data_IF_915055041979
#
_entry.id   IF_915055041979
#
_cell.length_a   1.000
_cell.length_b   1.000
_cell.length_c   1.000
_cell.angle_alpha   90.00
_cell.angle_beta   90.00
_cell.angle_gamma   90.00
#
_symmetry.space_group_name_H-M   'P 1'
#
loop_
_entity.id
_entity.type
_entity.pdbx_description
1 polymer ?
#
# COMPACT_ATOMS: atom_id res chain seq x y z
N UNK A 1 -16.62 11.78 2.82
CA UNK A 1 -16.82 11.55 1.47
C UNK A 1 -15.80 11.86 0.62
N UNK A 2 -15.28 10.67 -0.19
CA UNK A 2 -14.41 11.14 -1.36
C UNK A 2 -14.48 12.39 -2.23
N UNK A 3 -13.23 13.01 -2.37
CA UNK A 3 -13.30 14.09 -3.30
C UNK A 3 -14.19 13.81 -4.91
N UNK A 4 -14.89 15.08 -5.13
CA UNK A 4 -15.24 15.06 -6.29
C UNK A 4 -14.99 13.94 -7.84
N UNK A 5 -14.96 13.11 -8.13
CA UNK A 5 -14.96 12.65 -9.26
C UNK A 5 -13.97 11.12 -8.86
N UNK A 6 -14.17 10.80 -7.64
CA UNK A 6 -13.56 9.40 -6.79
C UNK A 6 -14.85 8.66 -6.87
N UNK A 7 -16.09 9.12 -6.85
CA UNK A 7 -17.24 8.48 -6.63
C UNK A 7 -17.12 7.37 -5.29
N UNK A 8 -18.33 6.69 -4.58
CA UNK A 8 -18.47 6.41 -3.61
C UNK A 8 -18.50 4.79 -3.67
N UNK A 9 -17.81 4.02 -2.66
CA UNK A 9 -17.81 2.97 -2.34
C UNK A 9 -19.09 3.12 -0.75
N UNK A 10 -18.93 1.25 -0.57
CA UNK A 10 -19.62 1.49 0.47
C UNK A 10 -18.62 0.44 1.17
N UNK A 11 -17.90 0.74 2.88
CA UNK A 11 -16.92 0.05 2.96
C UNK A 11 -17.16 -0.71 4.32
N UNK A 12 -16.58 -1.90 4.72
CA UNK A 12 -16.59 -2.42 6.16
C UNK A 12 -14.91 -2.71 6.27
N UNK A 13 -14.40 -2.37 7.96
CA UNK A 13 -13.14 -2.31 8.21
C UNK A 13 -13.74 -3.50 9.18
N UNK A 14 -12.91 -5.16 9.08
CA UNK A 14 -13.15 -5.46 10.68
C UNK A 14 -11.38 -5.94 10.75
N UNK A 15 -11.11 -6.55 12.39
CA UNK A 15 -10.00 -7.56 12.78
C UNK A 15 -9.77 -8.83 11.30
N UNK A 16 -8.77 -8.73 11.13
CA UNK A 16 -8.51 -10.18 10.24
C UNK A 16 -7.34 -11.04 11.35
N UNK A 17 -7.04 -12.09 10.55
CA UNK A 17 -5.93 -12.92 11.74
C UNK A 17 -4.38 -12.12 11.81
N UNK A 18 -3.77 -12.43 12.69
CA UNK A 18 -2.93 -11.98 13.07
C UNK A 18 -2.60 -10.00 13.23
N UNK A 19 -3.73 -9.69 13.97
CA UNK A 19 -3.46 -8.45 13.83
C UNK A 19 -3.92 -7.32 12.73
N UNK A 20 -4.32 -8.17 11.12
CA UNK A 20 -4.38 -7.40 10.08
C UNK A 20 -5.65 -7.08 9.85
N UNK A 21 -5.81 -5.70 9.91
CA UNK A 21 -6.96 -5.13 9.22
C UNK A 21 -7.06 -5.74 8.01
N UNK A 22 -8.39 -5.77 7.53
CA UNK A 22 -9.55 -6.21 6.31
C UNK A 22 -10.53 -5.38 6.23
N UNK A 23 -10.19 -4.61 5.18
CA UNK A 23 -11.06 -3.70 4.54
C UNK A 23 -12.01 -4.38 3.21
N UNK A 24 -13.41 -4.21 3.29
CA UNK A 24 -14.00 -4.84 2.32
C UNK A 24 -14.66 -3.78 1.47
N UNK A 25 -14.40 -3.50 0.30
CA UNK A 25 -15.08 -2.69 -0.31
C UNK A 25 -15.87 -2.53 -1.60
N UNK A 26 -17.22 -2.57 -0.96
CA UNK A 26 -18.18 -2.39 -2.22
C UNK A 26 -18.11 -1.34 -3.32
N UNK A 27 -17.96 -1.36 -4.65
CA UNK A 27 -17.74 -0.75 -5.88
C UNK A 27 -19.25 -0.15 -6.11
N UNK A 28 -19.68 0.77 -5.44
CA UNK A 28 -21.11 0.94 -5.66
C UNK A 28 -21.72 1.79 -7.37
N UNK A 29 -20.82 2.80 -7.22
CA UNK A 29 -20.65 4.13 -8.44
C UNK A 29 -20.79 3.02 -9.21
N UNK A 30 -21.50 3.78 -10.62
CA UNK A 30 -21.68 3.38 -11.92
C UNK A 30 -21.12 3.92 -12.63
N UNK A 31 -20.47 5.25 -12.17
CA UNK A 31 -20.37 6.49 -13.22
C UNK A 31 -18.74 5.78 -14.14
N UNK A 32 -18.57 5.92 -15.08
CA UNK A 32 -17.36 5.31 -16.21
C UNK A 32 -16.29 6.33 -15.76
N UNK A 33 -16.58 7.39 -15.55
CA UNK A 33 -15.83 8.63 -15.30
C UNK A 33 -15.04 8.65 -13.47
N UNK A 34 -15.84 8.10 -13.04
CA UNK A 34 -15.52 8.31 -11.74
C UNK A 34 -14.49 7.45 -11.01
N UNK A 35 -12.94 7.48 -10.29
CA UNK A 35 -11.99 6.55 -10.20
C UNK A 35 -12.74 5.05 -9.70
N UNK A 36 -13.92 5.17 -8.71
CA UNK A 36 -14.43 4.22 -7.84
C UNK A 36 -15.62 3.13 -9.15
N UNK A 37 -15.87 3.57 -10.04
CA UNK A 37 -16.39 3.28 -11.03
C UNK A 37 -15.73 2.86 -12.58
N UNK A 38 -14.61 3.36 -12.42
CA UNK A 38 -13.48 2.53 -13.37
C UNK A 38 -13.15 1.51 -12.66
N UNK A 39 -12.89 1.47 -11.10
CA UNK A 39 -12.33 0.34 -10.69
C UNK A 39 -13.80 -1.30 -10.63
N UNK A 40 -14.56 -0.52 -10.63
CA UNK A 40 -15.95 -1.00 -10.71
C UNK A 40 -15.69 -2.28 -12.25
N UNK A 41 -15.80 -1.50 -13.26
CA UNK A 41 -15.54 -2.22 -14.93
C UNK A 41 -13.99 -3.07 -14.46
N UNK A 42 -13.03 -2.66 -14.30
CA UNK A 42 -11.57 -3.25 -14.56
C UNK A 42 -11.95 -4.51 -13.60
N UNK A 43 -13.13 -4.58 -12.20
CA UNK A 43 -12.99 -5.76 -11.68
C UNK A 43 -13.67 -6.81 -11.73
N UNK A 44 -14.82 -6.32 -12.88
CA UNK A 44 -16.26 -6.93 -13.41
C UNK A 44 -15.14 -7.72 -14.80
N UNK A 45 -14.37 -7.48 -15.06
CA UNK A 45 -13.43 -7.37 -16.24
C UNK A 45 -12.07 -8.56 -15.93
N UNK A 46 -11.73 -8.55 -14.70
CA UNK A 46 -10.66 -9.39 -14.38
C UNK A 46 -10.98 -10.47 -13.73
N UNK A 47 -12.77 -10.32 -13.04
CA UNK A 47 -13.14 -11.48 -12.83
C UNK A 47 -12.79 -11.63 -10.92
N UNK A 48 -13.84 -12.53 -10.30
CA UNK A 48 -13.83 -12.99 -9.19
C UNK A 48 -12.61 -14.31 -8.81
N UNK A 49 -12.42 -14.08 -7.56
CA UNK A 49 -12.09 -15.36 -6.76
C UNK A 49 -13.15 -16.39 -6.71
N UNK A 50 -12.53 -18.08 -6.35
CA UNK A 50 -13.87 -18.57 -5.88
C UNK A 50 -14.22 -18.12 -4.52
N UNK A 51 -13.90 -17.22 -3.71
CA UNK A 51 -14.52 -16.70 -2.98
C UNK A 51 -15.50 -15.56 -3.21
N UNK A 52 -15.47 -15.10 -4.09
CA UNK A 52 -16.81 -14.14 -4.85
C UNK A 52 -15.64 -12.90 -4.59
N UNK A 53 -15.04 -12.53 -3.64
CA UNK A 53 -13.35 -11.35 -3.88
C UNK A 53 -12.89 -10.91 -5.06
N UNK A 54 -12.74 -9.52 -5.30
CA UNK A 54 -11.11 -9.91 -6.21
C UNK A 54 -9.84 -9.90 -5.13
N UNK A 55 -8.93 -10.24 -6.11
CA UNK A 55 -7.51 -10.00 -5.24
C UNK A 55 -7.28 -8.86 -4.49
N UNK A 56 -5.86 -8.93 -3.72
CA UNK A 56 -5.98 -7.78 -3.13
C UNK A 56 -5.97 -6.00 -3.88
N UNK A 57 -6.49 -5.41 -3.43
CA UNK A 57 -6.70 -4.03 -4.41
C UNK A 57 -5.69 -3.39 -4.38
N UNK A 58 -5.51 -3.10 -2.66
CA UNK A 58 -5.02 -1.76 -1.59
C UNK A 58 -4.77 -2.45 -0.41
N UNK A 59 -2.90 -2.37 -0.41
CA UNK A 59 -2.68 -2.53 0.93
C UNK A 59 -2.39 -0.98 1.42
N UNK A 60 -2.41 -0.61 3.15
CA UNK A 60 -1.88 0.27 3.60
C UNK A 60 -1.22 0.43 4.97
N UNK A 61 -0.26 1.08 5.20
CA UNK A 61 0.75 1.36 5.90
C UNK A 61 0.89 3.07 6.32
N UNK A 62 0.84 3.05 7.71
CA UNK A 62 0.87 4.26 8.89
C UNK A 62 2.71 4.25 8.72
N UNK A 63 3.11 6.32 8.09
CA UNK A 63 4.19 6.36 7.90
C UNK A 63 4.76 7.55 8.74
N UNK A 64 6.15 7.85 9.27
CA UNK A 64 6.31 8.79 10.00
C UNK A 64 6.83 10.27 9.17
N UNK A 65 7.13 10.09 8.23
CA UNK A 65 7.37 10.94 6.74
C UNK A 65 6.75 10.30 5.08
N UNK A 66 5.19 11.08 5.23
CA UNK A 66 4.99 10.67 4.00
C UNK A 66 5.59 11.15 2.75
N UNK A 67 5.88 12.02 2.86
CA UNK A 67 7.03 12.56 1.49
C UNK A 67 7.91 11.74 0.94
N UNK A 68 8.68 11.56 2.12
CA UNK A 68 9.75 10.30 1.86
C UNK A 68 9.39 9.00 1.45
N UNK A 69 8.29 8.86 1.88
CA UNK A 69 7.81 7.14 1.47
C UNK A 69 6.90 7.58 0.03
N UNK A 70 6.25 8.71 -0.09
CA UNK A 70 6.29 8.75 -1.52
C UNK A 70 7.23 9.01 -2.97
N UNK A 71 8.39 9.66 -2.19
CA UNK A 71 9.41 9.83 -3.15
C UNK A 71 9.92 8.24 -3.64
N UNK A 72 9.80 7.41 -2.53
CA UNK A 72 10.47 6.05 -2.71
C UNK A 72 9.57 5.25 -3.34
N UNK A 73 7.87 5.58 -3.49
CA UNK A 73 7.29 5.13 -4.37
C UNK A 73 7.48 5.23 -6.06
N UNK A 74 7.52 6.88 -6.11
CA UNK A 74 8.02 7.09 -7.39
C UNK A 74 9.35 6.62 -7.86
N UNK A 75 9.87 7.15 -7.60
CA UNK A 75 11.08 6.59 -8.15
C UNK A 75 11.66 5.18 -8.11
N UNK A 76 11.41 4.19 -7.11
CA UNK A 76 12.19 3.12 -7.16
C UNK A 76 11.14 2.13 -7.74
N UNK A 77 9.36 2.38 -7.23
CA UNK A 77 8.73 1.96 -7.64
C UNK A 77 7.69 1.94 -9.33
N UNK A 78 8.17 3.07 -9.40
CA UNK A 78 7.43 4.17 -10.52
C UNK A 78 6.38 4.43 -10.67
N UNK A 79 5.79 4.72 -9.50
CA UNK A 79 4.60 4.73 -8.86
C UNK A 79 3.84 6.25 -8.97
N UNK A 80 2.25 6.09 -9.51
CA UNK A 80 2.28 7.81 -9.06
C UNK A 80 0.95 7.81 -7.94
N UNK A 81 0.68 9.10 -7.39
CA UNK A 81 0.02 9.57 -6.49
C UNK A 81 -1.81 9.72 -7.34
N UNK A 82 -2.33 8.88 -6.82
CA UNK A 82 -4.43 8.83 -7.19
C UNK A 82 -4.84 9.46 -6.35
N UNK A 83 -4.58 9.76 -5.07
CA UNK A 83 -5.39 10.41 -4.32
C UNK A 83 -4.13 11.20 -2.78
N UNK A 84 -4.68 12.35 -2.96
CA UNK A 84 -3.67 12.86 -2.39
C UNK A 84 -4.34 14.14 -1.02
N UNK A 85 -4.98 13.64 0.09
CA UNK A 85 -5.86 14.46 0.66
C UNK A 85 -5.55 14.06 2.79
N UNK A 86 -6.32 15.47 3.13
CA UNK A 86 -6.51 14.91 4.68
C UNK A 86 -8.15 14.98 5.07
N UNK A 87 -7.52 13.42 5.57
CA UNK A 87 -8.98 12.91 6.51
C UNK A 87 -8.93 13.61 7.59
N UNK A 88 -10.26 14.05 7.71
CA UNK A 88 -10.40 14.89 9.05
C UNK A 88 -12.08 15.27 9.52
N UNK A 89 -12.98 14.42 9.30
CA UNK A 89 -13.75 14.25 9.51
C UNK A 89 -14.18 13.57 10.03
N UNK A 90 -15.61 13.71 10.95
CA UNK A 90 -15.89 12.86 12.36
C UNK A 90 -15.96 11.54 11.80
N UNK A 91 -16.95 11.18 11.35
CA UNK A 91 -17.66 10.39 9.96
C UNK A 91 -16.18 9.21 9.63
N UNK A 92 -15.29 10.03 9.03
CA UNK A 92 -14.19 9.56 8.31
C UNK A 92 -13.47 9.15 9.80
N UNK A 93 -13.38 9.56 10.71
CA UNK A 93 -12.74 9.55 11.72
C UNK A 93 -12.92 8.10 13.21
N UNK A 94 -14.29 8.29 12.82
CA UNK A 94 -15.38 7.00 13.44
C UNK A 94 -14.94 5.79 12.83
N UNK A 95 -15.41 6.02 11.08
CA UNK A 95 -14.72 4.53 10.48
C UNK A 95 -13.42 4.13 10.61
N UNK A 96 -12.57 4.84 10.93
CA UNK A 96 -11.20 4.32 10.96
C UNK A 96 -11.10 4.32 12.55
N UNK A 97 -11.36 4.26 13.37
CA UNK A 97 -11.62 4.19 15.44
C UNK A 97 -10.43 5.42 15.08
N UNK A 98 -10.13 6.02 15.16
CA UNK A 98 -9.35 7.25 15.15
C UNK A 98 -9.97 8.31 16.52
N UNK A 99 -9.12 8.52 16.72
CA UNK A 99 -9.73 10.01 17.49
C UNK A 99 -10.29 10.78 16.62
N UNK A 100 -11.66 11.48 17.25
CA UNK A 100 -13.06 12.01 16.92
C UNK A 100 -12.30 13.19 15.74
N UNK A 101 -11.25 14.12 16.43
CA UNK A 101 -10.61 15.49 16.40
C UNK A 101 -9.01 14.85 15.36
N UNK A 102 -9.00 13.76 14.72
CA UNK A 102 -7.76 13.30 14.38
C UNK A 102 -7.72 13.32 12.93
N UNK A 103 -6.36 14.34 12.35
CA UNK A 103 -6.19 14.56 11.29
C UNK A 103 -5.49 13.78 10.38
N UNK A 104 -5.31 13.08 9.36
CA UNK A 104 -3.98 12.13 8.91
C UNK A 104 -4.43 12.47 7.36
N UNK A 105 -3.09 12.98 7.43
CA UNK A 105 -2.63 13.07 5.45
C UNK A 105 -2.66 11.07 5.13
N UNK A 106 -3.47 11.52 3.88
CA UNK A 106 -3.42 10.26 3.08
C UNK A 106 -3.11 10.26 1.82
N UNK A 107 -2.02 9.18 1.03
CA UNK A 107 -1.54 9.48 -0.29
C UNK A 107 -1.98 7.88 -0.99
N UNK A 108 -2.64 8.24 -1.84
CA UNK A 108 -2.83 6.62 -2.52
C UNK A 108 -1.64 6.27 -4.07
N UNK A 109 -0.87 5.63 -3.50
CA UNK A 109 0.35 5.21 -4.48
C UNK A 109 -0.35 4.16 -5.64
N UNK A 110 -0.08 4.08 -6.97
CA UNK A 110 -0.75 3.25 -7.67
C UNK A 110 0.83 3.08 -8.57
N UNK A 111 0.86 2.07 -9.06
CA UNK A 111 1.75 1.29 -10.05
C UNK A 111 0.90 0.98 -11.18
N UNK A 112 1.63 0.20 -12.04
CA UNK A 112 1.15 0.03 -13.95
C UNK A 112 -0.27 -0.86 -13.63
N UNK A 113 -0.53 -1.55 -12.43
CA UNK A 113 -1.62 -2.52 -12.35
C UNK A 113 -2.53 -2.06 -11.03
N UNK A 114 -3.78 -2.46 -11.60
CA UNK A 114 -5.11 -1.29 -11.29
C UNK A 114 -5.17 -2.29 -10.06
N UNK A 115 -4.95 -3.01 -9.70
CA UNK A 115 -4.78 -3.58 -8.05
C UNK A 115 -3.71 -3.35 -7.51
N UNK A 116 -2.98 -3.88 -6.62
CA UNK A 116 -1.92 -3.30 -6.16
C UNK A 116 -1.18 -1.66 -5.72
N UNK A 117 -2.55 -0.80 -4.94
CA UNK A 117 -2.42 -0.05 -4.66
C UNK A 117 -1.92 0.50 -2.74
N UNK A 118 -1.37 1.64 -2.61
CA UNK A 118 -0.33 1.27 -1.59
C UNK A 118 -1.41 2.94 -1.25
N UNK A 119 -1.86 2.88 -0.01
CA UNK A 119 -2.13 3.34 1.30
C UNK A 119 -1.07 4.43 2.29
N UNK A 120 -0.54 5.39 2.09
CA UNK A 120 0.06 6.16 2.44
C UNK A 120 -1.00 6.90 3.33
N UNK A 121 -0.63 6.72 5.00
CA UNK A 121 -1.10 7.52 5.88
C UNK A 121 0.08 8.38 6.95
N UNK A 122 -0.29 9.46 7.23
CA UNK A 122 0.43 10.05 8.40
C UNK A 122 -0.37 11.01 9.23
N UNK A 123 -0.31 10.59 10.41
CA UNK A 123 -0.44 11.49 12.00
C UNK A 123 -0.33 12.50 11.65
N UNK A 124 -0.83 13.63 12.03
CA UNK A 124 -0.58 15.25 11.63
C UNK A 124 -0.89 15.65 13.16
N UNK A 125 -1.98 15.22 14.03
CA UNK A 125 -2.10 15.74 15.31
C UNK A 125 -2.57 14.76 16.17
N UNK A 126 -1.77 13.45 15.90
CA UNK A 126 -2.65 12.34 17.48
C UNK A 126 -0.83 11.57 16.82
N UNK A 127 -0.63 10.80 18.07
CA UNK A 127 0.37 9.99 18.12
C UNK A 127 -0.28 8.47 17.98
N UNK A 128 0.73 7.85 17.09
CA UNK A 128 0.87 6.51 17.00
C UNK A 128 1.89 5.57 17.60
N UNK A 129 1.28 4.34 17.54
CA UNK A 129 2.44 3.31 18.31
C UNK A 129 3.65 2.84 17.55
N UNK A 130 4.71 3.24 16.97
CA UNK A 130 5.70 2.63 16.48
C UNK A 130 5.86 0.76 16.43
N UNK A 131 5.21 0.48 15.73
CA UNK A 131 5.12 -1.71 15.27
C UNK A 131 6.36 -1.38 14.27
N UNK A 132 7.24 -0.87 13.71
CA UNK A 132 8.10 -0.85 13.55
C UNK A 132 9.15 -1.91 13.70
N UNK A 133 9.73 -1.84 15.33
CA UNK A 133 10.95 -2.80 15.58
C UNK A 133 10.24 -4.00 15.55
N UNK A 134 8.94 -4.29 15.99
CA UNK A 134 8.12 -5.46 15.95
C UNK A 134 7.95 -6.05 14.52
N UNK A 135 7.72 -5.48 13.62
CA UNK A 135 7.19 -6.02 12.21
C UNK A 135 8.62 -6.64 11.39
N UNK A 136 9.31 -7.87 12.41
CA UNK A 136 10.37 -8.99 12.53
C UNK A 136 9.94 -10.47 12.39
N UNK A 137 10.24 -10.97 11.56
CA UNK A 137 10.47 -12.23 12.06
C UNK A 137 11.19 -12.66 13.51
N UNK A 138 10.42 -13.35 14.05
CA UNK A 138 9.85 -14.44 14.36
C UNK A 138 8.16 -13.59 14.11
N UNK A 139 8.05 -13.12 14.95
CA UNK A 139 6.98 -12.20 15.03
C UNK A 139 5.84 -12.32 14.40
N UNK A 140 4.44 -12.62 14.60
CA UNK A 140 2.89 -13.07 13.92
C UNK A 140 2.29 -11.28 13.81
N UNK A 141 2.47 -11.27 12.73
CA UNK A 141 1.55 -10.49 12.03
C UNK A 141 2.03 -9.43 10.28
N UNK A 142 1.95 -8.41 9.80
CA UNK A 142 2.34 -7.89 9.09
C UNK A 142 3.74 -7.62 9.48
N UNK A 143 4.58 -8.34 8.26
CA UNK A 143 6.14 -7.94 8.42
C UNK A 143 6.47 -7.16 7.13
N UNK A 144 6.27 -7.51 5.95
CA UNK A 144 6.64 -7.17 5.05
C UNK A 144 5.63 -6.41 3.66
N UNK A 145 5.71 -5.43 2.70
CA UNK A 145 5.34 -5.64 1.57
C UNK A 145 6.29 -5.76 0.26
N UNK A 146 5.40 -6.75 -0.40
CA UNK A 146 6.50 -7.28 -1.64
C UNK A 146 6.42 -6.61 -2.77
N UNK A 147 6.91 -6.11 -4.09
CA UNK A 147 6.75 -5.33 -4.99
C UNK A 147 7.44 -6.05 -6.08
N UNK A 148 7.02 -6.22 -6.98
CA UNK A 148 7.55 -6.52 -8.30
C UNK A 148 8.15 -5.43 -9.24
N UNK A 149 8.97 -5.38 -9.61
CA UNK A 149 10.05 -4.30 -10.85
C UNK A 149 9.95 -4.59 -11.92
N UNK A 150 10.14 -3.93 -13.02
CA UNK A 150 10.35 -4.56 -14.43
C UNK A 150 11.73 -4.37 -14.15
N UNK A 151 12.71 -3.67 -13.37
CA UNK A 151 14.13 -3.36 -13.80
C UNK A 151 14.54 -3.35 -12.74
N UNK A 152 15.63 -4.56 -11.79
CA UNK A 152 15.76 -4.16 -10.53
C UNK A 152 16.99 -2.96 -10.52
N UNK A 153 17.99 -3.27 -11.23
CA UNK A 153 19.37 -2.66 -11.32
C UNK A 153 18.95 -0.96 -11.30
N UNK A 154 17.56 -0.63 -12.40
CA UNK A 154 17.30 0.52 -12.09
C UNK A 154 16.89 1.41 -10.44
N UNK A 155 15.88 0.12 -10.22
CA UNK A 155 15.33 0.24 -8.40
C UNK A 155 16.69 0.20 -7.51
N UNK A 156 17.77 -0.61 -7.77
CA UNK A 156 18.85 -0.29 -6.80
C UNK A 156 19.23 1.03 -7.11
N UNK A 157 19.33 1.32 -8.02
CA UNK A 157 19.83 2.85 -8.32
C UNK A 157 19.29 4.00 -7.18
N UNK A 158 17.79 3.92 -7.37
CA UNK A 158 17.41 4.64 -6.86
C UNK A 158 17.22 4.44 -5.65
N UNK A 159 17.30 3.14 -4.73
CA UNK A 159 17.62 2.96 -3.43
C UNK A 159 18.76 3.61 -2.87
N UNK A 160 19.67 3.46 -3.58
CA UNK A 160 21.15 3.91 -2.98
C UNK A 160 21.10 5.65 -3.17
N UNK A 161 20.48 6.20 -4.33
CA UNK A 161 20.46 7.34 -4.14
C UNK A 161 19.81 8.10 -3.10
N UNK A 162 18.43 7.58 -3.21
CA UNK A 162 17.41 7.95 -1.91
C UNK A 162 18.07 7.14 -0.22
N UNK A 163 19.41 6.65 -0.40
CA UNK A 163 19.98 6.58 0.94
C UNK A 163 18.91 5.36 1.62
N UNK A 164 18.52 4.67 1.02
CA UNK A 164 17.54 4.02 2.17
C UNK A 164 17.96 2.86 2.50
N UNK A 165 18.02 2.33 3.75
CA UNK A 165 18.81 1.37 4.56
C UNK A 165 18.72 0.04 4.33
N UNK A 166 19.22 -0.99 3.45
CA UNK A 166 19.46 -1.87 3.04
C UNK A 166 19.27 -3.27 4.57
N UNK A 167 18.00 -3.91 4.46
CA UNK A 167 18.02 -5.06 5.35
C UNK A 167 18.71 -6.35 4.69
N UNK A 168 18.30 -6.91 3.80
CA UNK A 168 19.40 -7.72 2.90
C UNK A 168 19.63 -7.42 1.25
N UNK A 169 20.96 -7.92 1.25
CA UNK A 169 21.55 -7.18 -0.25
C UNK A 169 20.42 -8.78 -1.15
N UNK A 170 21.16 -7.70 -2.02
CA UNK A 170 20.67 -8.19 -3.41
C UNK A 170 21.24 -9.87 -3.57
N UNK A 171 20.05 -10.77 -4.33
CA UNK A 171 20.45 -11.89 -4.04
C UNK A 171 19.51 -12.52 -4.88
N UNK A 172 19.67 -13.80 -5.58
CA UNK A 172 18.76 -14.53 -6.40
C UNK A 172 18.18 -15.47 -5.15
N UNK A 173 17.22 -15.72 -5.61
CA UNK A 173 16.42 -16.55 -4.50
C UNK A 173 15.21 -17.17 -5.42
N UNK A 174 14.74 -18.49 -4.87
CA UNK A 174 13.51 -19.32 -5.14
C UNK A 174 12.48 -18.79 -4.08
N UNK A 175 11.49 -18.34 -4.42
CA UNK A 175 10.34 -17.76 -3.44
C UNK A 175 8.97 -18.46 -3.86
N UNK A 176 8.53 -18.82 -2.77
CA UNK A 176 6.83 -20.10 -3.26
C UNK A 176 5.96 -19.10 -3.28
N UNK A 177 5.76 -19.75 -4.76
CA UNK A 177 4.68 -18.97 -5.36
C UNK A 177 4.81 -17.15 -6.29
N UNK A 178 6.20 -16.97 -6.05
CA UNK A 178 6.55 -16.06 -7.21
C UNK A 178 8.10 -16.84 -7.74
N UNK A 179 8.12 -18.01 -8.00
CA UNK A 179 9.65 -18.57 -8.55
C UNK A 179 10.74 -17.63 -8.26
N UNK A 180 11.64 -18.02 -9.80
CA UNK A 180 13.29 -17.54 -9.55
C UNK A 180 13.12 -16.01 -9.62
N UNK A 181 13.45 -15.22 -8.58
CA UNK A 181 13.64 -14.16 -8.52
C UNK A 181 15.19 -13.17 -8.12
N UNK A 182 15.81 -12.31 -8.70
CA UNK A 182 16.35 -11.44 -8.19
C UNK A 182 15.75 -10.24 -7.34
N UNK A 183 16.35 -10.02 -5.71
CA UNK A 183 15.76 -10.12 -5.00
C UNK A 183 16.27 -9.28 -3.97
N UNK A 184 16.16 -7.81 -3.70
CA UNK A 184 16.41 -7.77 -2.20
C UNK A 184 15.28 -6.85 -1.15
N UNK A 185 15.98 -6.69 0.13
CA UNK A 185 14.98 -5.68 1.09
C UNK A 185 15.81 -4.63 1.30
N UNK A 186 14.40 -3.43 1.76
CA UNK A 186 14.92 -2.69 2.59
C UNK A 186 14.22 -1.73 3.31
N UNK A 187 14.46 -1.24 4.17
CA UNK A 187 13.62 -0.15 4.76
C UNK A 187 13.11 1.05 4.11
N UNK A 188 11.55 0.73 4.73
CA UNK A 188 11.25 2.22 4.00
C UNK A 188 11.33 3.50 4.07
N UNK A 189 11.79 4.69 3.39
CA UNK A 189 12.35 5.96 4.26
C UNK A 189 11.68 6.54 4.97
N UNK A 190 10.17 6.36 4.92
CA UNK A 190 9.39 7.36 5.58
C UNK A 190 8.46 7.06 6.57
N UNK A 191 8.75 5.34 6.15
CA UNK A 191 7.97 4.29 7.35
C UNK A 191 8.97 3.21 8.25
N UNK A 192 10.37 3.03 7.80
CA UNK A 192 11.21 2.13 8.44
C UNK A 192 10.86 0.41 7.67
N UNK A 193 9.51 0.08 7.82
CA UNK A 193 8.84 -0.86 7.27
C UNK A 193 9.85 -1.50 6.31
N UNK A 194 9.51 -2.88 6.44
CA UNK A 194 10.42 -3.65 5.58
C UNK A 194 9.77 -3.74 4.37
N UNK A 195 10.37 -4.25 3.37
CA UNK A 195 9.96 -3.61 1.42
C UNK A 195 10.57 -4.82 1.09
N UNK A 196 10.34 -5.82 0.22
CA UNK A 196 10.97 -6.80 -0.56
C UNK A 196 10.99 -6.09 -1.59
N UNK A 197 11.68 -6.07 -2.85
CA UNK A 197 11.75 -5.47 -3.92
C UNK A 197 12.44 -6.67 -4.84
N UNK A 198 11.44 -7.22 -5.62
CA UNK A 198 12.17 -8.62 -6.74
C UNK A 198 11.52 -7.97 -8.29
N UNK A 199 12.37 -8.38 -8.87
CA UNK A 199 12.44 -8.84 -10.70
C UNK A 199 12.07 -10.27 -10.73
N UNK A 200 11.18 -10.87 -11.45
CA UNK A 200 11.04 -12.32 -11.99
C UNK A 200 11.98 -13.27 -12.62
N UNK A 201 12.72 -14.00 -12.83
CA UNK A 201 13.82 -14.36 -13.71
C UNK A 201 12.90 -15.37 -14.50
N UNK A 202 12.63 -15.12 -15.86
CA UNK A 202 12.35 -16.17 -16.80
C UNK A 202 12.98 -16.81 -17.03
#
# INVERSE_FOLDING_TARGET
EMSEGQGSPTEVIFDGPDNVAINLVELTDNNPSSKVGQMKIYTQKYGRTQTGLTPVVTSAHTTRNIDLAVEFHRKVLKGDVLIDEVLSSEAQNEFLQLPITAKTAVKFMQGNHMFGKVALSQPLNYECHDMVPDGIAPNIGYIAQAYRVTNLDSSEEEIINLKCSIYTKRRLADIPGLGKTDMLMIKNPGSGALQLIFQAIN
#
